data_IF_945794479538
#
_entry.id   IF_945794479538
#
_cell.length_a   1.000
_cell.length_b   1.000
_cell.length_c   1.000
_cell.angle_alpha   90.00
_cell.angle_beta   90.00
_cell.angle_gamma   90.00
#
_symmetry.space_group_name_H-M   'P 1'
#
loop_
_entity.id
_entity.type
_entity.pdbx_description
1 polymer ?
#
# COMPACT_ATOMS: atom_id res chain seq x y z
N UNK A 1 6.88 -5.89 16.48
CA UNK A 1 7.28 -5.47 15.55
C UNK A 1 9.03 -4.77 15.78
N UNK A 2 10.04 -4.84 15.62
CA UNK A 2 11.08 -4.64 15.87
C UNK A 2 11.36 -2.76 14.99
N UNK A 3 10.99 -2.89 13.88
CA UNK A 3 11.45 -1.66 13.30
C UNK A 3 11.27 -0.18 14.13
N UNK A 4 10.31 0.05 14.88
CA UNK A 4 10.55 0.94 15.76
C UNK A 4 10.85 1.04 16.72
N UNK A 5 11.90 -0.02 17.24
CA UNK A 5 12.32 -0.25 18.36
C UNK A 5 14.22 0.64 17.76
N UNK A 6 14.16 0.02 16.75
CA UNK A 6 15.29 0.40 16.38
C UNK A 6 15.52 2.07 15.62
N UNK A 7 14.51 2.27 15.49
CA UNK A 7 14.76 3.78 14.45
C UNK A 7 13.58 4.20 14.38
N UNK A 8 12.94 4.85 15.11
CA UNK A 8 11.72 5.94 15.26
C UNK A 8 11.83 6.90 14.34
N UNK A 9 12.91 7.34 14.07
CA UNK A 9 12.67 8.60 13.24
C UNK A 9 12.40 8.19 11.73
N UNK A 10 12.76 6.55 11.38
CA UNK A 10 12.82 6.01 10.02
C UNK A 10 11.22 5.65 9.89
N UNK A 11 11.20 5.22 11.57
CA UNK A 11 9.28 4.68 11.21
C UNK A 11 8.16 5.88 10.82
N UNK A 12 8.80 6.86 11.57
CA UNK A 12 7.95 8.31 11.62
C UNK A 12 7.89 8.92 9.94
N UNK A 13 9.04 8.30 8.95
CA UNK A 13 9.44 8.70 7.96
C UNK A 13 8.56 7.72 7.22
N UNK A 14 8.77 7.18 7.25
CA UNK A 14 7.94 5.66 6.62
C UNK A 14 6.57 6.12 6.59
N UNK A 15 5.89 6.16 7.58
CA UNK A 15 4.23 6.59 8.04
C UNK A 15 4.02 7.83 7.33
N UNK A 16 4.58 8.82 7.69
CA UNK A 16 4.48 10.24 6.54
C UNK A 16 4.23 9.90 5.29
N UNK A 17 5.40 9.24 4.68
CA UNK A 17 5.38 9.12 3.23
C UNK A 17 4.20 7.93 2.53
N UNK A 18 3.58 6.91 3.39
CA UNK A 18 2.72 6.22 3.85
C UNK A 18 1.25 7.56 3.77
N UNK A 19 1.28 8.05 4.51
CA UNK A 19 -0.06 8.88 4.70
C UNK A 19 0.01 10.30 3.05
N UNK A 20 1.35 10.19 2.83
CA UNK A 20 1.02 11.13 1.97
C UNK A 20 0.88 10.60 0.76
N UNK A 21 1.22 9.38 0.17
CA UNK A 21 0.61 8.75 -0.72
C UNK A 21 -0.69 8.56 -0.84
N UNK A 22 -0.97 8.57 0.29
CA UNK A 22 -2.90 7.91 0.47
C UNK A 22 -3.68 9.01 0.27
N UNK A 23 -2.81 10.31 0.14
CA UNK A 23 -3.70 11.51 -0.02
C UNK A 23 -3.34 11.67 -1.40
N UNK A 24 -2.56 11.12 -2.26
CA UNK A 24 -2.53 11.08 -3.42
C UNK A 24 -3.06 10.66 -4.21
N UNK A 25 -3.20 9.36 -3.57
CA UNK A 25 -4.03 8.00 -4.51
C UNK A 25 -5.50 9.05 -4.30
N UNK A 26 -6.47 9.65 -2.80
CA UNK A 26 -7.47 10.19 -2.85
C UNK A 26 -7.52 11.13 -3.88
N UNK A 27 -6.36 11.95 -4.14
CA UNK A 27 -6.77 12.79 -5.33
C UNK A 27 -6.27 12.22 -6.83
N UNK A 28 -5.57 11.42 -7.09
CA UNK A 28 -5.84 10.80 -8.08
C UNK A 28 -5.62 8.97 -8.28
N UNK A 29 -7.29 8.89 -8.15
CA UNK A 29 -7.08 7.08 -7.19
C UNK A 29 -6.94 5.96 -8.92
N UNK A 30 -6.77 6.86 -9.82
CA UNK A 30 -6.03 5.78 -11.21
C UNK A 30 -4.30 6.12 -11.19
N UNK A 31 -3.80 6.28 -10.11
CA UNK A 31 -2.47 6.75 -10.57
C UNK A 31 -2.01 5.18 -10.15
N UNK A 32 -2.25 4.49 -9.39
CA UNK A 32 -2.06 3.08 -8.75
C UNK A 32 -1.86 2.09 -9.70
N UNK A 33 -0.76 1.04 -9.97
CA UNK A 33 -1.17 0.15 -11.08
C UNK A 33 -2.47 -1.18 -10.91
N UNK A 34 -2.72 -1.16 -11.85
CA UNK A 34 -4.18 -2.17 -11.88
C UNK A 34 -3.43 -3.49 -11.09
N UNK A 35 -4.11 -4.07 -10.37
CA UNK A 35 -3.49 -5.28 -9.71
C UNK A 35 -5.09 -6.44 -9.94
N UNK A 36 -5.31 -6.98 -11.26
CA UNK A 36 -6.38 -8.02 -11.31
C UNK A 36 -6.02 -9.53 -11.16
N UNK A 37 -4.90 -9.56 -11.24
CA UNK A 37 -4.10 -10.79 -10.37
C UNK A 37 -4.44 -11.22 -8.67
N UNK A 38 -4.72 -9.68 -8.22
CA UNK A 38 -4.98 -9.76 -6.60
C UNK A 38 -6.46 -10.12 -6.40
N UNK A 39 -7.24 -9.17 -6.76
CA UNK A 39 -8.81 -8.87 -7.02
C UNK A 39 -9.28 -7.84 -8.06
N UNK A 40 -10.55 -8.07 -8.58
CA UNK A 40 -10.52 -7.57 -9.80
C UNK A 40 -10.70 -6.40 -10.17
N UNK A 41 -10.89 -5.28 -8.88
CA UNK A 41 -10.78 -3.78 -8.70
C UNK A 41 -9.82 -3.28 -7.73
N UNK A 42 -8.57 -4.39 -7.49
CA UNK A 42 -7.31 -3.94 -6.68
C UNK A 42 -6.42 -3.07 -7.49
N UNK A 43 -5.81 -2.12 -6.90
CA UNK A 43 -4.63 -1.15 -7.55
C UNK A 43 -3.84 -0.69 -6.27
N UNK A 44 -2.47 -1.07 -6.72
CA UNK A 44 -1.52 -1.13 -6.06
C UNK A 44 -0.56 0.16 -6.10
N UNK A 45 -0.02 1.15 -5.11
CA UNK A 45 0.97 1.83 -5.10
C UNK A 45 2.12 1.20 -3.82
N UNK A 46 3.50 1.59 -4.66
CA UNK A 46 4.79 1.64 -3.91
C UNK A 46 5.10 2.56 -2.98
N UNK A 47 5.41 2.03 -2.02
CA UNK A 47 6.21 3.10 -1.00
C UNK A 47 7.29 3.08 -0.25
N UNK A 48 8.34 3.10 -1.06
CA UNK A 48 9.40 2.23 -0.34
C UNK A 48 9.77 0.77 -0.46
N UNK A 49 9.59 0.21 0.35
CA UNK A 49 9.71 -1.11 0.70
C UNK A 49 8.22 -1.72 0.78
N UNK A 50 7.22 -1.17 0.75
CA UNK A 50 5.77 -0.98 0.84
C UNK A 50 4.71 -0.92 0.07
N UNK A 51 3.79 -1.65 -0.46
CA UNK A 51 2.89 -1.67 -1.26
C UNK A 51 1.67 -1.85 -0.43
N UNK A 52 1.03 -0.41 -1.12
CA UNK A 52 -0.73 -0.28 -0.73
C UNK A 52 -1.71 -0.68 -1.58
N UNK A 53 -2.08 -1.78 -1.23
CA UNK A 53 -3.35 -2.35 -2.02
C UNK A 53 -4.91 -1.53 -1.86
N UNK A 54 -4.98 -1.21 -3.05
CA UNK A 54 -6.24 -0.18 -2.11
C UNK A 54 -7.25 -0.52 -3.62
N UNK A 55 -8.65 0.19 -3.28
CA UNK A 55 -9.47 0.08 -4.32
C UNK A 55 -9.86 1.36 -4.66
N UNK A 56 -11.05 1.55 -5.46
CA UNK A 56 -11.83 2.88 -5.71
C UNK A 56 -12.96 2.66 -5.31
N UNK A 57 -13.59 3.21 -4.38
CA UNK A 57 -14.90 3.35 -3.83
C UNK A 57 -16.11 4.37 -4.63
N UNK A 58 -16.88 4.40 -4.73
CA UNK A 58 -17.99 5.75 -5.36
C UNK A 58 -17.08 6.70 -5.03
N UNK A 59 -16.94 7.03 -4.19
CA UNK A 59 -16.42 8.84 -2.94
C UNK A 59 -15.43 8.79 -2.21
N UNK A 60 -14.47 7.25 -2.99
CA UNK A 60 -13.39 7.92 -1.94
C UNK A 60 -12.32 6.68 -2.34
N UNK A 61 -11.03 6.43 -1.82
CA UNK A 61 -10.17 5.58 -2.23
C UNK A 61 -10.51 5.00 -0.90
N UNK A 62 -10.20 3.40 -0.91
CA UNK A 62 -10.36 2.13 0.37
C UNK A 62 -9.18 1.38 0.25
N UNK A 63 -8.92 1.81 1.06
CA UNK A 63 -6.97 1.09 1.59
C UNK A 63 -7.30 -0.09 2.03
N UNK A 64 -6.64 -1.18 0.93
CA UNK A 64 -7.72 -2.72 1.19
C UNK A 64 -6.15 -3.39 2.60
N UNK A 65 -5.17 -3.15 1.86
CA UNK A 65 -3.95 -3.49 2.96
C UNK A 65 -2.64 -2.89 2.53
N UNK A 66 -1.80 -2.55 3.33
CA UNK A 66 -0.28 -2.47 3.58
C UNK A 66 0.26 -3.77 3.27
N UNK A 67 0.88 -4.30 2.72
CA UNK A 67 2.23 -5.04 2.01
C UNK A 67 3.54 -4.53 2.28
N UNK A 68 4.59 -5.39 2.94
CA UNK A 68 5.90 -5.63 3.26
C UNK A 68 6.20 -5.85 2.13
N UNK A 69 6.78 -5.28 0.86
CA UNK A 69 7.75 -5.77 -0.29
C UNK A 69 6.80 -6.38 -0.41
N UNK A 70 7.93 -7.12 -1.46
CA UNK A 70 7.59 -8.64 -2.74
C UNK A 70 6.95 -9.93 -1.41
N UNK A 71 7.69 -9.57 -0.17
CA UNK A 71 7.68 -10.82 0.37
C UNK A 71 6.18 -11.01 0.94
N UNK A 72 5.34 -10.25 1.37
CA UNK A 72 4.10 -10.30 1.71
C UNK A 72 3.21 -10.59 0.27
N UNK A 73 3.64 -9.36 -0.78
CA UNK A 73 3.18 -9.68 -1.90
C UNK A 73 2.73 -11.24 -2.27
N UNK A 74 4.69 -11.53 -2.41
CA UNK A 74 4.37 -13.28 -2.72
C UNK A 74 3.53 -14.53 -1.61
N UNK A 75 3.29 -14.23 -0.72
CA UNK A 75 2.57 -15.09 0.01
C UNK A 75 1.08 -14.29 -0.29
N UNK A 76 0.56 -13.29 -0.70
CA UNK A 76 -0.49 -12.69 -1.27
C UNK A 76 -1.01 -13.80 -2.05
N UNK A 77 -0.01 -13.98 -3.03
CA UNK A 77 -0.29 -14.88 -4.62
C UNK A 77 -0.02 -15.99 -4.21
N UNK A 78 0.77 -16.58 -3.63
CA UNK A 78 0.57 -18.08 -3.42
C UNK A 78 0.18 -18.29 -2.35
N UNK A 79 -0.28 -18.19 -1.34
CA UNK A 79 -1.17 -18.36 -0.36
C UNK A 79 -2.84 -18.54 -0.51
N UNK A 80 -3.09 -18.01 -1.52
CA UNK A 80 -4.93 -18.11 -1.93
C UNK A 80 -4.56 -19.53 -2.28
#
# INVERSE_FOLDING_TARGET
MSIAVDSEGAADRLLTRIYDAEQRLADFPQMGRERPDIASDARSWAVGNYLILYRIAPDAVEIMRILHGARDLGEALDGS
#
